data_IF_617935302073
#
_entry.id   IF_617935302073
#
_cell.length_a   1.000
_cell.length_b   1.000
_cell.length_c   1.000
_cell.angle_alpha   90.00
_cell.angle_beta   90.00
_cell.angle_gamma   90.00
#
_symmetry.space_group_name_H-M   'P 1'
#
loop_
_entity.id
_entity.type
_entity.pdbx_description
1 polymer ?
#
# COMPACT_ATOMS: atom_id res chain seq x y z
N UNK A 1 20.21 10.01 -15.96
CA UNK A 1 18.66 10.72 -16.23
C UNK A 1 19.41 12.14 -16.09
N UNK A 2 19.39 12.50 -17.46
CA UNK A 2 20.41 13.37 -17.56
C UNK A 2 18.80 14.85 -17.79
N UNK A 3 18.65 15.16 -16.78
CA UNK A 3 17.21 16.66 -16.58
C UNK A 3 18.33 17.43 -17.97
N UNK A 4 18.99 17.83 -18.22
CA UNK A 4 19.68 19.05 -18.53
C UNK A 4 19.75 18.92 -19.97
N UNK A 5 19.79 17.83 -20.52
CA UNK A 5 19.49 17.56 -22.02
C UNK A 5 18.35 18.04 -23.15
N UNK A 6 17.13 17.81 -22.13
CA UNK A 6 15.58 18.17 -22.57
C UNK A 6 15.13 19.68 -22.50
N UNK A 7 15.85 20.25 -21.73
CA UNK A 7 15.35 21.80 -21.50
C UNK A 7 15.47 22.73 -22.39
N UNK A 8 15.90 22.56 -23.59
CA UNK A 8 16.02 23.61 -25.08
C UNK A 8 14.15 23.29 -25.53
N UNK A 9 13.68 24.32 -24.71
CA UNK A 9 12.53 24.36 -25.75
C UNK A 9 11.06 23.95 -24.96
N UNK A 10 11.20 24.39 -23.20
CA UNK A 10 10.32 23.64 -22.44
C UNK A 10 9.86 25.12 -22.15
N UNK A 11 8.46 25.21 -22.06
CA UNK A 11 7.35 26.27 -21.59
C UNK A 11 7.48 25.73 -19.90
N UNK A 12 6.66 27.06 -19.76
CA UNK A 12 6.25 26.95 -18.25
C UNK A 12 4.87 26.06 -18.31
N UNK A 13 4.61 25.81 -18.93
CA UNK A 13 3.23 24.63 -19.23
C UNK A 13 3.61 23.44 -19.04
N UNK A 14 4.62 23.33 -19.98
CA UNK A 14 5.33 21.74 -20.12
C UNK A 14 6.17 21.39 -18.92
N UNK A 15 6.86 22.71 -18.01
CA UNK A 15 7.49 22.33 -16.77
C UNK A 15 6.31 21.80 -16.22
N UNK A 16 5.10 22.52 -15.64
CA UNK A 16 4.12 22.51 -14.82
C UNK A 16 3.63 21.10 -14.94
N UNK A 17 3.30 20.52 -16.05
CA UNK A 17 2.60 19.31 -16.44
C UNK A 17 3.74 18.00 -15.86
N UNK A 18 5.12 18.41 -16.19
CA UNK A 18 6.45 17.31 -15.70
C UNK A 18 6.39 17.15 -14.51
N UNK A 19 6.24 18.54 -13.87
CA UNK A 19 6.58 18.51 -12.41
C UNK A 19 5.05 17.86 -11.35
N UNK A 20 4.28 17.48 -11.97
CA UNK A 20 2.76 16.94 -11.64
C UNK A 20 3.13 15.41 -11.58
N UNK A 21 2.97 15.36 -12.95
CA UNK A 21 3.30 13.87 -13.51
C UNK A 21 4.62 12.83 -12.74
N UNK A 22 5.67 13.74 -12.31
CA UNK A 22 7.14 13.61 -11.41
C UNK A 22 6.55 13.24 -9.91
N UNK A 23 5.79 14.11 -9.60
CA UNK A 23 5.04 14.27 -8.15
C UNK A 23 4.28 12.77 -7.73
N UNK A 24 3.36 12.90 -8.97
CA UNK A 24 2.34 11.63 -9.02
C UNK A 24 3.40 10.40 -9.10
N UNK A 25 4.28 10.08 -9.98
CA UNK A 25 5.01 9.13 -9.88
C UNK A 25 5.87 8.49 -8.42
N UNK A 26 6.40 9.51 -7.87
CA UNK A 26 7.15 9.52 -6.83
C UNK A 26 6.59 8.99 -5.28
N UNK A 27 4.85 9.13 -5.77
CA UNK A 27 3.57 8.81 -4.87
C UNK A 27 3.36 7.18 -4.94
N UNK A 28 3.90 7.00 -5.77
CA UNK A 28 3.23 5.56 -6.59
C UNK A 28 4.22 4.53 -6.45
N UNK A 29 5.89 5.28 -6.53
CA UNK A 29 6.94 4.35 -5.91
C UNK A 29 6.81 4.17 -4.80
N UNK A 30 6.76 5.42 -3.68
CA UNK A 30 6.82 5.06 -2.42
C UNK A 30 5.99 3.90 -1.60
N UNK A 31 4.42 3.77 -2.79
CA UNK A 31 3.35 2.69 -1.82
C UNK A 31 3.84 1.43 -2.71
N UNK A 32 4.37 1.33 -3.68
CA UNK A 32 4.94 0.23 -4.36
C UNK A 32 6.12 -0.51 -3.06
N UNK A 33 7.10 0.58 -2.98
CA UNK A 33 8.33 -0.11 -1.95
C UNK A 33 7.24 -0.10 -0.45
N UNK A 34 6.22 0.51 0.03
CA UNK A 34 5.72 -0.17 0.86
C UNK A 34 5.21 -1.62 0.90
N UNK A 35 4.53 -1.35 -0.35
CA UNK A 35 3.96 -2.86 -0.69
C UNK A 35 4.58 -3.97 -0.48
N UNK A 36 5.81 -4.18 -1.23
CA UNK A 36 7.04 -5.06 -1.39
C UNK A 36 7.36 -5.40 -0.18
N UNK A 37 7.51 -4.27 0.82
CA UNK A 37 7.75 -5.18 2.98
C UNK A 37 6.98 -5.96 2.62
N UNK A 38 5.40 -5.54 2.73
CA UNK A 38 4.58 -6.11 3.46
C UNK A 38 4.14 -7.85 2.20
N UNK A 39 4.79 -7.94 0.99
CA UNK A 39 5.01 -9.17 0.51
C UNK A 39 5.86 -9.99 1.49
N UNK A 40 6.96 -9.32 1.63
CA UNK A 40 7.96 -9.85 2.20
C UNK A 40 7.85 -10.51 3.73
N UNK A 41 7.26 -9.80 4.50
CA UNK A 41 6.58 -10.23 5.64
C UNK A 41 5.76 -11.09 5.54
N UNK A 42 4.73 -11.17 4.39
CA UNK A 42 3.81 -12.24 4.44
C UNK A 42 4.53 -13.75 3.84
N UNK A 43 5.42 -13.64 3.29
CA UNK A 43 6.20 -14.53 2.93
C UNK A 43 6.93 -15.48 4.27
N UNK A 44 7.50 -14.70 5.11
CA UNK A 44 7.95 -15.00 6.15
C UNK A 44 6.84 -15.76 7.04
N UNK A 45 5.71 -15.07 7.15
CA UNK A 45 4.56 -16.22 7.97
C UNK A 45 4.19 -16.87 7.50
N UNK A 46 4.32 -16.77 6.07
CA UNK A 46 3.85 -18.42 5.25
C UNK A 46 4.96 -19.36 5.53
N UNK A 47 6.12 -19.10 5.60
CA UNK A 47 7.31 -20.16 5.77
C UNK A 47 7.60 -20.90 7.59
N UNK A 48 7.03 -19.78 8.23
CA UNK A 48 6.19 -20.24 9.62
C UNK A 48 5.08 -20.75 9.77
N UNK A 49 4.06 -20.83 9.08
CA UNK A 49 2.66 -21.25 9.10
C UNK A 49 1.37 -20.85 9.93
N UNK A 50 2.25 -19.53 9.86
CA UNK A 50 1.13 -18.35 10.74
C UNK A 50 0.53 -17.61 9.71
N UNK A 51 0.00 -17.39 8.04
CA UNK A 51 -0.45 -16.80 7.30
C UNK A 51 -1.79 -16.37 7.50
N UNK A 52 -2.45 -17.17 8.17
CA UNK A 52 -3.80 -17.44 8.60
C UNK A 52 -4.44 -17.36 9.76
N UNK A 53 -3.46 -16.38 10.68
CA UNK A 53 -3.55 -16.14 11.86
C UNK A 53 -4.05 -14.79 11.65
N UNK A 54 -5.06 -14.34 12.23
CA UNK A 54 -5.76 -12.62 12.94
C UNK A 54 -4.46 -11.92 13.59
N UNK A 55 -4.03 -11.01 13.53
CA UNK A 55 -3.17 -10.25 14.59
C UNK A 55 -3.60 -9.61 15.80
N UNK A 56 -4.80 -9.59 15.82
CA UNK A 56 -5.48 -8.95 17.04
C UNK A 56 -6.35 -10.01 17.97
N UNK A 57 -6.95 -10.86 16.95
CA UNK A 57 -7.94 -11.32 17.89
C UNK A 57 -7.45 -13.23 17.84
N UNK A 58 -6.48 -13.41 17.12
CA UNK A 58 -5.64 -14.69 16.84
C UNK A 58 -6.92 -16.11 16.12
N UNK A 59 -7.70 -15.32 15.67
CA UNK A 59 -8.95 -16.54 14.69
C UNK A 59 -8.42 -16.46 13.56
N UNK A 60 -9.08 -17.62 13.10
CA UNK A 60 -8.31 -18.11 11.70
C UNK A 60 -9.05 -16.69 10.44
N UNK A 61 -8.14 -16.13 9.72
CA UNK A 61 -8.09 -15.86 8.50
C UNK A 61 -9.14 -16.51 7.46
N UNK A 62 -10.12 -16.23 7.12
CA UNK A 62 -11.28 -17.16 5.81
C UNK A 62 -10.02 -17.33 5.11
N UNK A 63 -9.77 -18.35 4.04
CA UNK A 63 -9.26 -19.21 2.98
C UNK A 63 -9.49 -18.04 1.84
N UNK A 64 -10.64 -17.87 1.89
CA UNK A 64 -11.53 -16.96 0.27
C UNK A 64 -10.66 -15.09 0.45
N UNK A 65 -10.70 -14.75 1.46
CA UNK A 65 -9.89 -13.76 2.17
C UNK A 65 -8.48 -13.58 1.39
N UNK A 66 -7.64 -14.65 2.01
CA UNK A 66 -6.55 -14.92 1.51
C UNK A 66 -6.30 -15.18 0.43
N UNK A 67 -7.06 -15.65 -0.42
CA UNK A 67 -6.47 -15.49 -2.11
C UNK A 67 -6.68 -14.37 -2.64
N UNK A 68 -7.78 -13.85 -2.39
CA UNK A 68 -8.03 -11.92 -2.83
C UNK A 68 -6.92 -11.35 -2.45
N UNK A 69 -6.81 -11.01 -0.93
CA UNK A 69 -5.52 -10.36 -0.72
C UNK A 69 -4.60 -11.32 0.22
N UNK A 70 -3.36 -11.80 0.05
CA UNK A 70 -2.35 -13.09 0.44
C UNK A 70 -1.91 -11.58 2.04
N UNK A 71 -1.74 -10.34 1.52
CA UNK A 71 -0.75 -9.57 2.58
C UNK A 71 -1.69 -9.13 3.80
N UNK A 72 -3.00 -9.79 4.15
CA UNK A 72 -3.91 -9.33 4.68
C UNK A 72 -3.43 -9.78 6.41
N UNK A 73 -3.48 -8.89 7.51
CA UNK A 73 -2.97 -9.56 8.75
C UNK A 73 -4.22 -10.09 9.64
N UNK A 74 -5.22 -9.26 9.04
CA UNK A 74 -6.66 -8.82 9.81
C UNK A 74 -7.59 -9.91 9.27
N UNK A 75 -8.65 -10.47 10.62
CA UNK A 75 -9.63 -11.38 10.29
C UNK A 75 -10.58 -10.28 9.59
N UNK A 76 -12.23 -10.35 8.77
CA UNK A 76 -12.74 -9.73 8.01
C UNK A 76 -13.48 -8.56 9.28
N UNK A 77 -13.37 -9.55 10.64
CA UNK A 77 -14.32 -8.66 12.10
C UNK A 77 -13.32 -7.04 12.28
N UNK A 78 -12.02 -7.95 12.77
CA UNK A 78 -11.18 -6.41 13.56
C UNK A 78 -11.15 -5.79 12.27
N UNK A 79 -10.85 -6.35 11.09
CA UNK A 79 -10.62 -5.38 9.90
C UNK A 79 -11.93 -3.81 9.53
N UNK A 80 -13.10 -4.36 10.10
CA UNK A 80 -13.97 -3.97 10.05
C UNK A 80 -14.26 -3.06 10.58
N UNK A 81 -14.14 -3.02 12.23
CA UNK A 81 -13.98 -2.13 13.20
C UNK A 81 -12.91 -1.48 13.49
N UNK A 82 -11.81 -1.27 12.98
CA UNK A 82 -10.54 -0.78 12.86
C UNK A 82 -10.93 0.24 11.82
N UNK A 83 -11.47 0.41 10.39
CA UNK A 83 -12.15 0.78 9.55
C UNK A 83 -13.41 2.45 10.01
N UNK A 84 -14.12 1.54 10.80
CA UNK A 84 -15.20 2.07 11.63
C UNK A 84 -14.02 3.27 12.72
N UNK A 85 -13.62 3.15 13.08
CA UNK A 85 -12.83 4.13 14.28
C UNK A 85 -12.21 4.80 13.26
N UNK A 86 -11.16 4.92 12.33
CA UNK A 86 -10.55 5.25 11.72
C UNK A 86 -11.52 6.55 10.72
N UNK A 87 -12.85 5.43 10.52
CA UNK A 87 -13.66 6.88 9.90
C UNK A 87 -14.04 8.10 11.03
N UNK A 88 -14.24 7.17 12.39
CA UNK A 88 -14.65 8.73 13.47
C UNK A 88 -14.05 9.02 13.66
N UNK A 89 -13.11 9.19 13.71
CA UNK A 89 -11.25 9.96 13.88
C UNK A 89 -11.34 10.74 12.70
N UNK A 90 -11.88 10.43 11.85
CA UNK A 90 -11.94 11.35 10.45
C UNK A 90 -12.83 12.50 10.47
N UNK A 91 -13.96 12.02 11.10
CA UNK A 91 -14.90 13.19 11.06
C UNK A 91 -14.97 13.64 11.87
N UNK A 92 -14.39 13.85 13.22
CA UNK A 92 -13.90 14.74 14.05
C UNK A 92 -12.61 15.74 13.81
#
# INVERSE_FOLDING_TARGET
MDRDRDRIGRDSMDEATEEETYSTQLRLHDRETFLLAKIREAMERLEKGQIDECEECAEPIGYKRLMARPVTTLCFECKTAREQVEAEERAE
#
